data_IF_561527779637
#
_entry.id   IF_561527779637
#
_cell.length_a   1.000
_cell.length_b   1.000
_cell.length_c   1.000
_cell.angle_alpha   90.00
_cell.angle_beta   90.00
_cell.angle_gamma   90.00
#
_symmetry.space_group_name_H-M   'P 1'
#
loop_
_entity.id
_entity.type
_entity.pdbx_description
1 polymer ?
#
# COMPACT_ATOMS: atom_id res chain seq x y z
N UNK A 1 -22.65 -54.50 26.60
CA UNK A 1 -23.50 -53.24 26.44
C UNK A 1 -22.39 -52.02 25.68
N UNK A 2 -23.30 -52.35 24.62
CA UNK A 2 -22.56 -51.51 23.70
C UNK A 2 -23.37 -49.99 23.74
N UNK A 3 -22.59 -49.15 23.46
CA UNK A 3 -23.50 -47.83 23.66
C UNK A 3 -22.92 -47.20 21.99
N UNK A 4 -23.21 -47.40 20.88
CA UNK A 4 -23.17 -46.70 19.83
C UNK A 4 -23.58 -45.16 19.43
N UNK A 5 -22.46 -44.31 19.38
CA UNK A 5 -22.86 -42.70 19.38
C UNK A 5 -23.12 -42.87 17.50
N UNK A 6 -24.12 -42.07 17.72
CA UNK A 6 -24.26 -41.59 16.13
C UNK A 6 -23.56 -40.44 15.91
N UNK A 7 -23.44 -40.41 14.03
CA UNK A 7 -22.25 -39.36 13.87
C UNK A 7 -23.25 -38.19 13.70
N UNK A 8 -23.15 -37.24 14.13
CA UNK A 8 -24.31 -35.85 12.93
C UNK A 8 -23.79 -35.40 12.19
N UNK A 9 -25.16 -35.38 11.52
CA UNK A 9 -24.67 -35.19 9.96
C UNK A 9 -24.70 -33.61 9.46
N UNK A 10 -23.63 -33.48 9.36
CA UNK A 10 -23.06 -31.85 8.72
C UNK A 10 -23.56 -31.92 7.20
N UNK A 11 -24.71 -31.69 6.62
CA UNK A 11 -25.51 -32.12 5.49
C UNK A 11 -26.52 -30.93 5.39
N UNK A 12 -26.20 -29.81 5.84
CA UNK A 12 -27.02 -28.51 4.86
C UNK A 12 -26.40 -27.51 4.45
N UNK A 13 -25.64 -26.93 3.55
CA UNK A 13 -24.75 -26.44 3.29
C UNK A 13 -25.99 -25.79 2.43
N UNK A 14 -26.63 -25.21 2.52
CA UNK A 14 -27.97 -24.60 1.58
C UNK A 14 -27.00 -24.18 0.00
N UNK A 15 -26.92 -24.75 -1.01
CA UNK A 15 -26.58 -24.19 -2.07
C UNK A 15 -27.29 -23.16 -2.18
N UNK A 16 -26.86 -22.14 -2.16
CA UNK A 16 -27.15 -20.67 -3.51
C UNK A 16 -26.74 -20.60 -4.49
N UNK A 17 -27.85 -20.94 -5.04
CA UNK A 17 -27.93 -20.78 -6.61
C UNK A 17 -27.41 -19.42 -7.13
N UNK A 18 -26.35 -19.47 -7.42
CA UNK A 18 -25.55 -18.42 -7.82
C UNK A 18 -26.29 -17.85 -9.52
N UNK A 19 -27.21 -17.04 -9.35
CA UNK A 19 -27.45 -16.47 -10.49
C UNK A 19 -26.36 -15.54 -10.72
N UNK A 20 -25.85 -16.23 -11.91
CA UNK A 20 -24.25 -15.37 -12.57
C UNK A 20 -25.22 -13.81 -12.96
N UNK A 21 -25.59 -13.10 -13.03
CA UNK A 21 -25.31 -11.53 -12.86
C UNK A 21 -23.83 -11.70 -13.35
N UNK A 22 -23.15 -11.06 -14.78
CA UNK A 22 -21.96 -11.06 -14.51
C UNK A 22 -21.51 -10.00 -14.17
N UNK A 23 -20.87 -10.74 -12.56
CA UNK A 23 -20.23 -9.99 -11.78
C UNK A 23 -18.96 -9.33 -12.09
N UNK A 24 -18.51 -8.22 -12.58
CA UNK A 24 -17.36 -7.85 -12.51
C UNK A 24 -16.83 -8.59 -11.17
N UNK A 25 -15.60 -9.51 -11.41
CA UNK A 25 -15.00 -9.88 -10.23
C UNK A 25 -13.24 -8.72 -10.57
N UNK A 26 -13.85 -7.96 -8.95
CA UNK A 26 -12.56 -7.25 -8.40
C UNK A 26 -11.48 -8.00 -8.28
N UNK A 27 -10.52 -7.99 -8.92
CA UNK A 27 -9.13 -8.97 -8.37
C UNK A 27 -8.33 -7.91 -8.69
N UNK A 28 -7.66 -7.72 -7.36
CA UNK A 28 -6.60 -6.60 -7.35
C UNK A 28 -5.21 -6.84 -8.12
N UNK A 29 -5.40 -6.20 -9.49
CA UNK A 29 -4.51 -6.34 -10.01
C UNK A 29 -3.49 -4.89 -10.60
N UNK A 30 -1.93 -5.79 -10.55
CA UNK A 30 -0.80 -4.60 -10.74
C UNK A 30 -0.77 -4.49 -12.30
N UNK A 31 -1.00 -3.35 -12.61
CA UNK A 31 0.00 -3.34 -13.99
C UNK A 31 0.95 -2.93 -14.59
N UNK A 32 1.78 -3.38 -15.36
CA UNK A 32 2.92 -3.03 -15.46
C UNK A 32 3.93 -1.88 -15.81
N UNK A 33 2.86 -0.96 -15.89
CA UNK A 33 3.12 0.53 -15.63
C UNK A 33 2.69 1.31 -15.26
N UNK A 34 3.42 2.50 -15.23
CA UNK A 34 3.19 3.79 -13.75
C UNK A 34 1.72 4.48 -14.50
N UNK A 35 1.10 4.75 -13.59
CA UNK A 35 -0.31 5.70 -13.81
C UNK A 35 0.31 6.75 -14.69
N UNK A 36 1.18 7.30 -14.26
CA UNK A 36 1.45 8.48 -14.87
C UNK A 36 3.27 8.59 -15.76
N UNK A 37 3.78 8.93 -16.37
CA UNK A 37 5.62 8.33 -16.67
C UNK A 37 5.85 9.28 -15.27
N UNK A 38 6.89 9.11 -15.42
CA UNK A 38 7.97 9.69 -14.23
C UNK A 38 8.75 10.50 -14.70
N UNK A 39 9.57 11.43 -15.12
CA UNK A 39 10.60 11.71 -15.80
C UNK A 39 11.70 12.70 -14.52
N UNK A 40 12.52 12.84 -14.29
CA UNK A 40 13.80 13.44 -13.39
C UNK A 40 14.54 13.94 -14.13
N UNK A 41 15.22 15.55 -14.30
CA UNK A 41 16.10 16.32 -15.43
C UNK A 41 17.43 16.06 -14.97
N UNK A 42 18.04 15.51 -13.90
CA UNK A 42 18.86 15.28 -12.97
C UNK A 42 18.98 14.46 -11.83
N UNK A 43 19.73 13.37 -11.22
CA UNK A 43 19.62 13.43 -9.83
C UNK A 43 19.94 14.24 -8.93
N UNK A 44 18.81 14.25 -7.83
CA UNK A 44 18.92 15.11 -6.83
C UNK A 44 19.08 14.27 -5.33
N UNK A 45 19.90 13.97 -4.45
CA UNK A 45 19.73 12.58 -3.66
C UNK A 45 18.64 13.95 -2.39
N UNK A 46 19.13 14.83 -2.37
CA UNK A 46 18.11 15.74 -1.33
C UNK A 46 16.96 15.78 -1.45
N UNK A 47 16.08 15.80 -2.57
CA UNK A 47 14.85 15.92 -3.52
C UNK A 47 14.75 14.69 -2.76
N UNK A 48 15.23 13.30 -3.69
CA UNK A 48 14.95 12.05 -2.70
C UNK A 48 14.63 11.75 -1.37
N UNK A 49 15.64 12.52 -0.58
CA UNK A 49 14.98 12.52 1.09
C UNK A 49 13.91 13.19 1.59
N UNK A 50 13.76 14.24 0.98
CA UNK A 50 12.50 14.74 1.13
C UNK A 50 11.34 14.25 0.91
N UNK A 51 11.89 13.48 -0.13
CA UNK A 51 10.10 12.75 -1.05
C UNK A 51 9.66 11.56 -0.09
N UNK A 52 10.74 10.89 0.25
CA UNK A 52 9.94 9.84 1.66
C UNK A 52 9.62 10.09 2.17
N UNK A 53 8.89 11.73 2.70
CA UNK A 53 7.90 11.85 3.45
C UNK A 53 6.49 11.29 2.65
N UNK A 54 6.58 11.54 1.07
CA UNK A 54 5.37 11.58 0.59
C UNK A 54 4.88 9.75 -0.03
N UNK A 55 6.21 8.78 0.60
CA UNK A 55 6.14 7.64 0.42
C UNK A 55 5.60 6.91 2.01
N UNK A 56 6.70 7.04 3.38
CA UNK A 56 6.49 6.51 4.24
C UNK A 56 6.36 7.49 5.47
N UNK A 57 6.17 8.53 5.15
CA UNK A 57 5.48 9.75 6.29
C UNK A 57 3.98 9.62 6.63
N UNK A 58 4.05 10.40 8.01
CA UNK A 58 2.32 10.28 8.27
C UNK A 58 1.10 10.77 7.35
N UNK A 59 1.90 11.48 6.52
CA UNK A 59 0.57 12.04 5.33
C UNK A 59 0.95 11.82 3.72
N UNK A 60 1.79 10.54 4.22
CA UNK A 60 2.47 9.73 2.72
C UNK A 60 1.19 8.99 1.87
N UNK A 61 1.53 8.62 0.64
CA UNK A 61 0.38 7.71 0.13
C UNK A 61 0.33 6.05 1.13
N UNK A 62 1.24 5.68 1.07
CA UNK A 62 1.08 4.49 2.05
C UNK A 62 0.37 4.95 2.95
N UNK A 63 0.53 5.89 3.86
CA UNK A 63 -0.44 6.59 4.99
C UNK A 63 -2.01 6.32 4.51
N UNK A 64 -2.37 6.95 3.27
CA UNK A 64 -3.48 7.29 2.43
C UNK A 64 -4.08 5.73 2.07
N UNK A 65 -3.41 5.25 1.22
CA UNK A 65 -3.54 4.00 0.90
C UNK A 65 -4.71 3.62 2.26
N UNK A 66 -3.70 2.98 3.13
CA UNK A 66 -4.40 1.83 4.36
C UNK A 66 -5.41 2.67 5.16
N UNK A 67 -5.09 4.44 5.03
CA UNK A 67 -6.35 4.70 5.76
C UNK A 67 -8.02 4.58 5.00
N UNK A 68 -7.87 5.00 3.68
CA UNK A 68 -8.84 4.43 3.29
C UNK A 68 -9.53 3.13 3.22
N UNK A 69 -8.49 2.26 2.83
CA UNK A 69 -8.83 1.09 2.95
C UNK A 69 -9.42 0.73 4.22
N UNK A 70 -8.59 1.06 5.72
CA UNK A 70 -9.13 0.50 6.98
C UNK A 70 -11.24 1.42 6.89
N UNK A 71 -10.79 2.49 6.70
CA UNK A 71 -12.63 3.06 6.70
C UNK A 71 -13.38 2.64 6.04
N UNK A 72 -13.06 2.45 4.57
CA UNK A 72 -13.94 1.45 3.57
C UNK A 72 -14.76 0.21 4.60
N UNK A 73 -14.05 -0.53 5.05
CA UNK A 73 -14.56 -1.60 5.80
C UNK A 73 -16.16 -1.10 7.00
N UNK A 74 -16.05 -0.39 7.69
CA UNK A 74 -16.95 0.00 8.63
C UNK A 74 -18.17 1.25 7.76
N UNK A 75 -17.66 1.62 6.68
CA UNK A 75 -18.79 2.02 5.89
C UNK A 75 -20.34 1.61 5.26
N UNK A 76 -21.12 1.31 5.64
CA UNK A 76 -22.29 0.65 5.42
C UNK A 76 -23.15 0.73 3.98
N UNK A 77 -22.45 2.06 3.53
CA UNK A 77 -23.39 2.62 2.23
C UNK A 77 -22.12 1.51 1.30
N UNK A 78 -23.39 1.32 0.82
CA UNK A 78 -21.80 0.55 -0.77
C UNK A 78 -21.39 0.92 -1.70
N UNK A 79 -21.88 1.87 -1.98
CA UNK A 79 -20.92 3.26 -3.33
C UNK A 79 -19.88 4.03 -2.55
N UNK A 80 -20.38 4.20 -1.18
CA UNK A 80 -19.34 5.05 -0.60
C UNK A 80 -18.07 4.07 -0.21
N UNK A 81 -18.58 2.64 0.31
CA UNK A 81 -17.29 1.97 0.68
C UNK A 81 -16.77 1.64 -0.75
N UNK A 82 -17.20 1.59 -1.80
CA UNK A 82 -16.60 1.12 -3.20
C UNK A 82 -15.19 2.05 -3.22
N UNK A 83 -16.18 3.61 -3.59
CA UNK A 83 -15.38 4.82 -3.73
C UNK A 83 -14.34 5.05 -3.18
N UNK A 84 -14.18 4.33 -1.67
CA UNK A 84 -13.00 4.79 -0.05
C UNK A 84 -11.94 3.71 -0.91
N UNK A 85 -12.47 1.94 -1.42
CA UNK A 85 -11.32 1.16 -1.83
C UNK A 85 -10.83 1.47 -3.46
N UNK A 86 -11.47 2.86 -4.06
CA UNK A 86 -11.39 2.97 -5.37
C UNK A 86 -9.85 3.92 -5.04
N UNK A 87 -10.27 4.85 -4.34
CA UNK A 87 -9.21 5.70 -3.72
C UNK A 87 -8.42 5.09 -3.02
N UNK A 88 -8.68 4.02 -2.12
CA UNK A 88 -7.03 3.55 -1.69
C UNK A 88 -6.22 2.63 -2.69
N UNK A 89 -7.31 2.21 -3.80
CA UNK A 89 -6.00 1.96 -5.44
C UNK A 89 -5.40 2.63 -5.74
N UNK A 90 -6.10 3.69 -5.81
CA UNK A 90 -5.46 4.94 -6.69
C UNK A 90 -3.81 5.56 -5.78
N UNK A 91 -4.06 5.59 -4.36
CA UNK A 91 -3.14 5.71 -3.50
C UNK A 91 -2.03 4.86 -3.88
N UNK A 92 -1.82 3.25 -4.00
CA UNK A 92 -0.99 2.71 -4.07
C UNK A 92 -0.31 2.81 -5.78
N UNK A 93 -0.88 3.37 -6.57
CA UNK A 93 -0.31 3.76 -7.95
C UNK A 93 0.05 5.32 -7.78
N UNK A 94 -0.09 6.10 -7.08
CA UNK A 94 0.54 6.80 -6.49
C UNK A 94 2.19 6.48 -5.58
N UNK A 95 1.79 6.08 -5.05
CA UNK A 95 3.30 5.28 -3.95
C UNK A 95 4.22 4.89 -5.09
N UNK A 96 3.88 3.94 -5.88
CA UNK A 96 4.47 3.25 -7.22
C UNK A 96 5.25 4.89 -7.61
N UNK A 97 4.31 5.90 -8.16
CA UNK A 97 5.01 6.81 -8.99
C UNK A 97 6.07 7.47 -7.74
N UNK A 98 5.68 8.05 -6.73
CA UNK A 98 6.72 8.16 -5.43
C UNK A 98 7.92 7.67 -5.39
N UNK A 99 7.87 6.30 -5.57
CA UNK A 99 9.15 5.38 -5.45
C UNK A 99 9.84 5.57 -6.16
N UNK A 100 9.21 5.34 -7.51
CA UNK A 100 10.19 5.19 -8.94
C UNK A 100 10.65 7.14 -9.15
N UNK A 101 10.10 7.86 -8.51
CA UNK A 101 10.49 9.13 -8.66
C UNK A 101 11.83 9.50 -7.47
N UNK A 102 11.53 8.76 -6.16
CA UNK A 102 12.86 8.58 -5.66
C UNK A 102 14.19 7.93 -5.85
N UNK A 103 14.29 7.16 -6.68
CA UNK A 103 15.10 5.69 -8.02
C UNK A 103 15.50 6.74 -8.57
N UNK A 104 14.97 7.56 -9.56
CA UNK A 104 15.30 8.60 -10.45
C UNK A 104 15.67 9.85 -10.08
N UNK A 105 15.57 10.22 -8.62
CA UNK A 105 16.33 11.38 -8.22
C UNK A 105 17.88 10.74 -7.47
N UNK A 106 18.04 9.37 -6.65
CA UNK A 106 18.67 8.78 -5.94
C UNK A 106 20.47 8.62 -7.53
N UNK A 107 19.45 8.44 -8.82
CA UNK A 107 20.49 8.34 -9.35
C UNK A 107 20.50 6.11 -9.75
N UNK A 108 20.95 5.72 -11.09
CA UNK A 108 20.83 4.58 -10.96
C UNK A 108 21.39 3.50 -10.81
N UNK A 109 22.43 4.42 -10.40
CA UNK A 109 24.25 3.89 -10.11
C UNK A 109 24.86 4.17 -8.43
N UNK A 110 23.99 3.95 -7.71
CA UNK A 110 24.46 3.77 -6.73
C UNK A 110 25.93 2.87 -5.88
N UNK A 111 26.94 3.27 -6.25
CA UNK A 111 27.97 2.64 -5.69
C UNK A 111 27.98 2.28 -3.99
N UNK A 112 27.41 1.48 -3.52
CA UNK A 112 27.20 0.71 -2.31
C UNK A 112 28.55 0.69 -1.41
N UNK A 113 29.34 1.08 -1.65
CA UNK A 113 31.33 1.08 -1.03
C UNK A 113 30.97 2.50 -0.99
N UNK A 114 30.48 3.87 -2.19
CA UNK A 114 30.33 5.17 -1.38
C UNK A 114 29.69 5.80 -0.25
N UNK A 115 28.52 4.35 0.32
CA UNK A 115 27.73 5.31 0.99
C UNK A 115 28.81 4.66 2.57
N UNK A 116 29.14 5.70 3.39
CA UNK A 116 29.62 6.27 4.85
C UNK A 116 28.70 5.10 5.18
N UNK A 117 29.37 4.41 6.24
CA UNK A 117 28.92 3.30 6.85
C UNK A 117 28.37 4.62 8.94
N UNK A 118 27.43 4.47 8.73
CA UNK A 118 27.10 5.77 9.66
C UNK A 118 25.98 6.42 9.69
N UNK A 119 26.00 6.75 8.61
CA UNK A 119 24.54 7.70 8.25
C UNK A 119 23.36 6.57 7.62
N UNK A 120 22.24 6.18 8.79
CA UNK A 120 21.05 5.43 8.59
C UNK A 120 20.53 6.09 7.87
N UNK A 121 20.00 7.43 7.22
CA UNK A 121 19.79 8.00 6.31
C UNK A 121 20.13 7.39 5.03
N UNK A 122 21.52 8.19 5.02
CA UNK A 122 22.12 8.13 3.75
C UNK A 122 22.28 7.03 3.47
N UNK A 123 22.19 5.42 3.90
CA UNK A 123 22.40 4.04 3.29
C UNK A 123 20.73 4.23 3.03
N UNK A 124 19.45 4.25 3.78
CA UNK A 124 18.21 3.90 3.31
C UNK A 124 17.87 5.13 2.05
N UNK A 125 18.14 5.96 2.05
CA UNK A 125 18.09 7.28 1.01
C UNK A 125 18.74 7.06 -0.33
N UNK A 126 20.13 6.54 -0.15
CA UNK A 126 21.02 6.40 -1.17
C UNK A 126 21.08 4.97 -1.31
N UNK A 127 20.64 4.08 -0.85
CA UNK A 127 21.44 2.66 -0.78
C UNK A 127 20.62 1.70 -1.53
N UNK A 128 19.70 1.55 -1.66
CA UNK A 128 18.75 0.29 -2.20
C UNK A 128 17.40 0.45 -2.82
N UNK A 129 16.73 0.99 -2.05
CA UNK A 129 15.22 1.22 -2.75
C UNK A 129 14.57 2.40 -1.79
N UNK A 130 13.61 2.61 -2.44
CA UNK A 130 12.58 3.65 -1.53
C UNK A 130 12.09 3.22 0.05
N UNK A 131 12.82 3.71 0.90
CA UNK A 131 12.12 2.66 2.08
C UNK A 131 10.87 3.49 2.57
N UNK A 132 9.76 2.24 3.01
CA UNK A 132 8.85 2.98 3.86
C UNK A 132 8.95 3.80 5.42
N UNK A 133 9.88 4.73 4.65
CA UNK A 133 10.12 5.98 5.90
C UNK A 133 9.78 7.15 5.41
N UNK A 134 9.81 7.78 6.67
CA UNK A 134 9.56 9.85 6.38
C UNK A 134 10.82 10.57 6.20
N UNK A 135 10.59 11.92 5.60
CA UNK A 135 11.97 12.32 5.51
C UNK A 135 13.03 11.80 6.70
N UNK A 136 13.00 11.92 7.83
CA UNK A 136 13.64 12.26 8.67
C UNK A 136 14.34 10.81 9.00
N UNK A 137 14.25 9.36 8.44
CA UNK A 137 14.32 8.58 8.68
C UNK A 137 13.67 7.29 9.44
N UNK A 138 12.42 8.03 10.03
CA UNK A 138 11.31 7.12 10.63
C UNK A 138 10.53 6.05 10.02
N UNK A 139 10.49 5.00 10.26
CA UNK A 139 10.06 3.98 9.82
C UNK A 139 8.49 4.27 9.95
N UNK A 140 7.71 3.90 8.82
CA UNK A 140 6.13 3.86 8.81
C UNK A 140 5.61 3.07 9.97
N UNK A 141 4.75 3.59 10.71
CA UNK A 141 4.09 2.82 11.61
C UNK A 141 1.94 2.70 11.74
N UNK A 142 1.91 1.72 11.71
CA UNK A 142 0.15 1.89 11.75
C UNK A 142 -0.85 2.68 12.37
N UNK A 143 0.11 3.47 13.75
CA UNK A 143 -0.30 4.70 13.81
C UNK A 143 -0.95 5.61 13.31
N UNK A 144 -0.38 6.05 11.96
CA UNK A 144 -0.54 6.99 11.15
C UNK A 144 -2.31 6.29 10.68
N UNK A 145 -2.60 5.27 11.03
CA UNK A 145 -4.07 5.01 10.66
C UNK A 145 -5.31 5.25 11.47
N UNK A 146 -5.54 6.46 11.24
CA UNK A 146 -6.95 6.82 12.21
C UNK A 146 -8.18 6.06 11.84
N UNK A 147 -8.70 5.11 12.92
CA UNK A 147 -9.65 4.54 12.84
C UNK A 147 -11.15 5.49 12.92
N UNK A 148 -11.64 5.83 12.18
CA UNK A 148 -12.80 6.97 12.85
C UNK A 148 -13.98 6.16 12.66
N UNK A 149 -15.28 6.69 13.13
CA UNK A 149 -16.55 6.16 13.59
C UNK A 149 -17.08 5.89 12.35
N UNK A 150 -18.31 5.04 11.92
CA UNK A 150 -19.15 5.62 10.93
C UNK A 150 -19.68 6.82 10.51
N UNK A 151 -19.33 6.59 8.99
CA UNK A 151 -19.93 7.88 7.99
C UNK A 151 -21.29 7.23 7.54
#
# INVERSE_FOLDING_TARGET
>A
MQNEQSPHSFSKLRKAKHNQSEGVICLFKHEKQLFHPVEVEQPNPQYAALLQEQLGGGNGELKAAMQYMSQSFRIRNPKIKDLFMDIAAEELSHMEMVAQTINLLNGHDVEADKVQAGEIETHVLLGLNPGLINASGYSWTADYVTVTGDL
#
